data_IF_863811782804
#
_entry.id   IF_863811782804
#
_cell.length_a   1.000
_cell.length_b   1.000
_cell.length_c   1.000
_cell.angle_alpha   90.00
_cell.angle_beta   90.00
_cell.angle_gamma   90.00
#
_symmetry.space_group_name_H-M   'P 1'
#
loop_
_entity.id
_entity.type
_entity.pdbx_description
1 polymer ?
#
# COMPACT_ATOMS: atom_id res chain seq x y z
N UNK A 1 -52.22 22.31 17.73
CA UNK A 1 -51.92 20.91 16.41
C UNK A 1 -50.69 21.14 15.69
N UNK A 2 -49.87 20.16 15.54
CA UNK A 2 -48.81 19.93 14.39
C UNK A 2 -47.85 21.02 14.46
N UNK A 3 -46.33 20.00 14.25
CA UNK A 3 -45.93 19.04 14.13
C UNK A 3 -44.55 18.66 14.56
N UNK A 4 -44.23 17.92 15.49
CA UNK A 4 -42.66 16.67 15.64
C UNK A 4 -42.55 16.42 14.67
N UNK A 5 -41.24 16.85 13.83
CA UNK A 5 -40.39 16.31 12.54
C UNK A 5 -39.28 16.44 12.93
N UNK A 6 -38.74 15.20 13.80
CA UNK A 6 -38.19 13.86 13.43
C UNK A 6 -36.56 14.44 12.34
N UNK A 7 -35.46 13.78 13.49
CA UNK A 7 -34.21 14.13 13.22
C UNK A 7 -33.62 12.82 11.61
N UNK A 8 -33.67 14.15 10.59
CA UNK A 8 -32.89 13.19 9.76
C UNK A 8 -31.73 13.00 10.13
N UNK A 9 -31.40 11.36 10.45
CA UNK A 9 -29.67 10.87 11.00
C UNK A 9 -29.52 9.71 10.91
N UNK A 10 -29.94 9.46 9.52
CA UNK A 10 -30.03 8.50 8.43
C UNK A 10 -29.44 8.54 6.90
N UNK A 11 -27.59 8.80 6.92
CA UNK A 11 -27.30 9.50 5.36
C UNK A 11 -25.83 9.97 5.69
N UNK A 12 -24.54 8.58 6.66
CA UNK A 12 -23.69 8.63 6.44
C UNK A 12 -23.01 6.94 6.83
N UNK A 13 -23.67 6.22 6.78
CA UNK A 13 -22.97 5.08 6.94
C UNK A 13 -22.75 4.60 5.12
N UNK A 14 -22.43 5.16 5.03
CA UNK A 14 -21.00 4.64 3.21
C UNK A 14 -20.25 3.97 4.07
N UNK A 15 -20.37 2.55 3.25
CA UNK A 15 -19.23 1.32 3.22
C UNK A 15 -17.78 2.44 3.21
N UNK A 16 -16.84 2.61 3.82
CA UNK A 16 -15.95 3.24 3.62
C UNK A 16 -14.92 1.86 3.05
N UNK A 17 -15.55 0.98 2.95
CA UNK A 17 -15.00 -0.44 2.67
C UNK A 17 -14.88 -0.98 1.12
N UNK A 18 -14.67 0.15 0.32
CA UNK A 18 -14.89 0.27 -1.16
C UNK A 18 -13.77 1.34 -1.86
N UNK A 19 -13.23 1.64 -1.12
CA UNK A 19 -11.89 1.94 -1.61
C UNK A 19 -10.76 1.57 -1.38
N UNK A 20 -10.68 0.23 -1.10
CA UNK A 20 -9.35 -0.81 -1.06
C UNK A 20 -9.17 -0.47 -2.75
N UNK A 21 -7.74 0.86 -2.63
CA UNK A 21 -7.26 1.05 -3.62
C UNK A 21 -6.24 -0.08 -3.68
N UNK A 22 -6.54 -0.94 -4.80
CA UNK A 22 -5.50 -2.44 -4.39
C UNK A 22 -4.73 -1.64 -5.71
N UNK A 23 -2.90 -2.03 -4.60
CA UNK A 23 -2.12 -1.69 -5.59
C UNK A 23 -2.19 -2.31 -6.96
N UNK A 24 -1.44 -1.59 -8.21
CA UNK A 24 -1.64 -2.28 -9.44
C UNK A 24 -0.72 -2.93 -9.43
N UNK A 25 -0.34 -4.39 -9.64
CA UNK A 25 0.58 -4.83 -9.75
C UNK A 25 1.20 -5.19 -11.52
N UNK A 26 2.08 -4.54 -12.03
CA UNK A 26 2.43 -4.38 -12.94
C UNK A 26 3.88 -4.92 -13.30
N UNK A 27 4.63 -5.93 -14.48
CA UNK A 27 6.14 -6.32 -14.52
C UNK A 27 6.37 -5.18 -16.03
N UNK A 28 7.16 -4.12 -15.39
CA UNK A 28 8.04 -3.53 -16.08
C UNK A 28 7.92 -1.88 -15.98
N UNK A 29 9.38 -1.81 -16.19
CA UNK A 29 9.93 -0.40 -16.21
C UNK A 29 9.25 0.78 -15.73
N UNK A 30 9.59 1.09 -14.28
CA UNK A 30 9.45 2.40 -13.34
C UNK A 30 10.56 3.38 -14.25
N UNK A 31 10.15 4.30 -14.77
CA UNK A 31 11.03 4.85 -15.72
C UNK A 31 11.64 6.29 -14.69
N UNK A 32 12.08 5.83 -13.64
CA UNK A 32 12.40 7.02 -12.68
C UNK A 32 12.96 6.25 -11.78
N UNK A 33 13.91 7.21 -11.40
CA UNK A 33 15.57 6.49 -10.65
C UNK A 33 14.79 5.83 -9.14
N UNK A 34 15.71 5.20 -8.80
CA UNK A 34 15.51 4.28 -7.57
C UNK A 34 15.73 5.09 -6.57
N UNK A 35 14.53 5.52 -5.85
CA UNK A 35 14.77 6.72 -4.22
C UNK A 35 15.24 5.92 -3.18
N UNK A 36 14.74 4.61 -2.95
CA UNK A 36 15.20 3.92 -1.76
C UNK A 36 15.36 2.61 -2.09
N UNK A 37 15.59 2.16 -0.86
CA UNK A 37 15.67 0.55 -0.30
C UNK A 37 15.39 0.31 0.97
N UNK A 38 15.00 -1.18 1.58
CA UNK A 38 14.57 -0.92 2.58
C UNK A 38 15.03 -3.26 2.25
N UNK A 39 15.79 -3.37 3.54
CA UNK A 39 15.67 -4.96 3.45
C UNK A 39 13.95 -4.77 4.89
N UNK A 40 13.55 -6.68 4.95
CA UNK A 40 12.70 -6.93 5.42
C UNK A 40 12.89 -7.36 6.65
N UNK A 41 12.69 -6.75 8.21
CA UNK A 41 12.86 -7.22 9.70
C UNK A 41 11.52 -7.79 10.22
N UNK A 42 11.82 -8.74 10.83
CA UNK A 42 10.84 -9.17 11.86
C UNK A 42 10.09 -8.23 12.76
N UNK A 43 8.91 -7.84 12.79
CA UNK A 43 7.91 -7.25 13.96
C UNK A 43 6.63 -7.82 14.20
N UNK A 44 6.62 -8.54 15.38
CA UNK A 44 5.54 -8.66 16.05
C UNK A 44 5.03 -10.20 14.57
N UNK A 45 4.39 -10.73 14.31
CA UNK A 45 4.19 -11.42 13.62
C UNK A 45 4.22 -10.84 11.76
N UNK A 46 4.68 -10.29 11.70
CA UNK A 46 4.84 -9.56 10.39
C UNK A 46 6.13 -8.99 10.31
N UNK A 47 6.36 -9.43 8.68
CA UNK A 47 7.40 -9.12 8.16
C UNK A 47 7.40 -7.30 7.66
N UNK A 48 8.71 -6.67 8.15
CA UNK A 48 8.30 -4.98 7.72
C UNK A 48 9.50 -4.49 7.28
N UNK A 49 9.37 -3.56 5.86
CA UNK A 49 10.25 -3.12 4.91
C UNK A 49 10.15 -1.45 5.22
N UNK A 50 11.06 -0.74 5.90
CA UNK A 50 10.49 0.39 6.06
C UNK A 50 12.19 1.32 5.12
N UNK A 51 11.23 2.10 3.57
CA UNK A 51 12.41 2.98 3.53
C UNK A 51 11.57 4.45 3.36
N UNK A 52 12.10 4.90 4.82
CA UNK A 52 11.87 6.06 5.74
C UNK A 52 11.76 7.39 4.74
N UNK A 53 10.74 7.85 4.74
CA UNK A 53 9.84 9.01 4.40
C UNK A 53 9.16 8.82 3.12
N UNK A 54 9.31 7.19 2.37
CA UNK A 54 8.66 7.14 1.46
C UNK A 54 7.64 6.27 1.30
N UNK A 55 8.36 4.83 1.01
CA UNK A 55 7.26 3.60 1.73
C UNK A 55 7.50 2.71 2.37
N UNK A 56 6.94 2.08 3.68
CA UNK A 56 6.63 0.66 4.12
C UNK A 56 5.68 -0.20 3.75
N UNK A 57 6.27 -1.46 3.84
CA UNK A 57 5.89 -2.45 3.37
C UNK A 57 5.74 -3.89 4.68
N UNK A 58 4.53 -4.19 5.01
CA UNK A 58 4.12 -5.05 5.79
C UNK A 58 3.61 -6.37 5.22
N UNK A 59 4.59 -7.04 5.51
CA UNK A 59 3.69 -9.08 5.32
C UNK A 59 3.59 -9.95 6.55
N UNK A 60 2.08 -9.71 6.48
CA UNK A 60 1.66 -11.02 7.61
C UNK A 60 0.29 -12.00 6.88
N UNK A 61 0.55 -13.32 7.27
CA UNK A 61 -0.18 -14.15 6.96
C UNK A 61 -0.68 -13.39 5.39
N UNK A 62 0.22 -13.80 4.21
CA UNK A 62 0.23 -13.48 3.29
C UNK A 62 -0.95 -12.53 2.69
N UNK A 63 -1.36 -11.53 3.36
CA UNK A 63 -1.51 -10.15 3.17
C UNK A 63 -0.32 -8.96 3.06
N UNK A 64 -0.03 -8.56 1.86
CA UNK A 64 1.06 -7.37 2.00
C UNK A 64 0.27 -5.55 2.05
N UNK A 65 0.56 -5.29 3.34
CA UNK A 65 0.68 -3.67 3.26
C UNK A 65 0.95 -3.17 2.89
N UNK A 66 0.73 -1.90 1.88
CA UNK A 66 1.68 -1.20 1.63
C UNK A 66 1.51 0.56 1.92
N UNK A 67 2.54 1.05 2.32
CA UNK A 67 1.89 2.85 2.72
C UNK A 67 2.95 3.86 1.83
N UNK A 68 2.69 4.63 1.34
CA UNK A 68 3.52 5.71 0.45
C UNK A 68 3.40 6.69 1.43
N UNK A 69 4.02 7.01 2.55
CA UNK A 69 4.29 8.62 2.99
C UNK A 69 4.46 9.19 2.33
N UNK A 70 5.23 9.58 1.07
CA UNK A 70 5.51 10.71 -0.23
C UNK A 70 4.56 11.22 -0.39
N UNK A 71 4.45 12.63 -0.92
CA UNK A 71 4.13 13.64 -1.86
C UNK A 71 3.86 13.03 -3.44
N UNK A 72 4.37 11.56 -3.62
CA UNK A 72 4.54 11.45 -5.36
C UNK A 72 4.37 10.28 -5.74
N UNK A 73 3.90 9.40 -6.79
CA UNK A 73 3.33 8.44 -7.12
C UNK A 73 4.71 7.14 -6.70
N UNK A 74 4.70 6.23 -6.09
CA UNK A 74 5.47 5.25 -5.95
C UNK A 74 5.38 3.78 -6.93
N UNK A 75 6.22 3.20 -7.09
CA UNK A 75 6.39 1.84 -7.29
C UNK A 75 7.17 0.85 -6.32
N UNK A 76 6.66 0.34 -5.81
CA UNK A 76 7.60 -0.63 -4.89
C UNK A 76 8.31 -1.77 -5.60
N UNK A 77 8.92 -2.47 -5.50
CA UNK A 77 9.64 -3.64 -6.01
C UNK A 77 10.08 -3.95 -5.29
N UNK A 78 9.31 -5.33 -5.40
CA UNK A 78 9.91 -6.58 -4.29
C UNK A 78 10.75 -7.65 -5.60
N UNK A 79 12.64 -7.48 -5.66
CA UNK A 79 13.60 -7.72 -6.44
C UNK A 79 13.22 -8.77 -7.48
N UNK A 80 12.60 -8.52 -8.19
CA UNK A 80 12.41 -9.28 -9.84
C UNK A 80 11.22 -10.13 -9.70
N UNK A 81 10.04 -10.11 -8.47
CA UNK A 81 9.20 -10.80 -8.24
C UNK A 81 7.83 -10.16 -8.73
N UNK A 82 7.54 -8.80 -7.99
CA UNK A 82 6.56 -7.99 -8.21
C UNK A 82 6.75 -6.26 -7.73
N UNK A 83 5.60 -5.73 -8.62
CA UNK A 83 5.94 -4.32 -8.84
C UNK A 83 4.73 -4.00 -8.08
N UNK A 84 4.51 -3.00 -7.02
CA UNK A 84 2.91 -2.21 -6.76
C UNK A 84 3.09 -0.59 -7.31
N UNK A 85 2.02 -0.09 -8.11
CA UNK A 85 1.64 1.32 -7.66
C UNK A 85 0.79 1.76 -6.59
N UNK A 86 1.47 2.77 -5.60
CA UNK A 86 0.32 3.47 -4.81
C UNK A 86 1.15 4.62 -5.11
N UNK A 87 -0.42 5.54 -5.07
CA UNK A 87 -0.65 6.89 -4.96
C UNK A 87 -0.44 7.70 -4.22
N UNK A 88 0.19 9.09 -3.97
CA UNK A 88 0.86 10.15 -2.60
C UNK A 88 -0.33 9.86 -1.52
N UNK A 89 0.82 9.97 -0.62
CA UNK A 89 0.13 9.94 0.49
C UNK A 89 -0.86 8.52 1.04
N UNK A 90 -0.99 7.47 0.26
CA UNK A 90 -2.19 6.30 0.21
C UNK A 90 -1.53 5.40 0.98
N UNK A 91 -2.35 4.14 1.55
CA UNK A 91 -1.95 2.67 1.82
C UNK A 91 -3.20 2.13 0.72
N UNK A 92 -2.69 0.51 0.70
CA UNK A 92 -3.53 -0.73 -0.08
C UNK A 92 -2.88 -1.71 0.50
N UNK A 93 -3.84 -2.82 0.47
CA UNK A 93 -3.77 -4.07 0.11
C UNK A 93 -3.89 -5.00 -0.65
N UNK A 94 -2.99 -5.98 -0.56
CA UNK A 94 -3.17 -7.26 -1.44
C UNK A 94 -2.45 -8.50 -1.03
N UNK A 95 -3.66 -9.23 -1.82
CA UNK A 95 -2.73 -11.09 -0.97
C UNK A 95 -1.11 -11.25 -1.85
N UNK A 96 -0.08 -11.53 -1.31
CA UNK A 96 1.24 -11.88 -0.93
C UNK A 96 1.06 -12.77 -2.81
N UNK A 97 2.03 -12.57 -4.10
CA UNK A 97 1.18 -13.86 -5.31
C UNK A 97 2.70 -14.88 -4.61
N UNK A 98 2.80 -15.87 -4.95
CA UNK A 98 3.42 -17.10 -5.23
C UNK A 98 4.91 -16.50 -5.57
N UNK A 99 5.44 -17.27 -5.16
CA UNK A 99 6.79 -16.50 -4.69
C UNK A 99 7.52 -15.26 -4.38
N UNK A 100 6.51 -14.56 -3.45
CA UNK A 100 6.85 -13.56 -2.92
C UNK A 100 7.71 -14.04 -1.86
N UNK A 101 9.23 -13.14 -1.61
CA UNK A 101 10.02 -13.71 -0.71
C UNK A 101 10.51 -12.24 -0.52
N UNK A 102 10.44 -12.22 1.43
CA UNK A 102 11.29 -11.06 2.19
C UNK A 102 12.51 -11.39 2.22
N UNK A 103 13.07 -12.34 1.79
CA UNK A 103 14.76 -12.61 1.66
C UNK A 103 15.25 -11.39 0.61
N UNK A 104 14.98 -11.05 -0.36
CA UNK A 104 15.27 -10.26 -1.54
C UNK A 104 15.39 -8.95 -1.39
N UNK A 105 13.89 -7.95 0.27
CA UNK A 105 13.75 -6.77 0.19
C UNK A 105 13.33 -5.88 -1.13
N UNK A 106 13.10 -5.07 -0.45
CA UNK A 106 12.04 -3.91 -1.00
C UNK A 106 13.12 -2.35 -1.71
N UNK A 107 12.25 -2.50 -3.27
CA UNK A 107 13.32 -1.26 -4.05
C UNK A 107 12.04 -0.15 -4.08
N UNK A 108 12.01 0.81 -3.68
CA UNK A 108 11.23 2.37 -4.29
C UNK A 108 11.67 2.59 -5.16
N UNK A 109 10.80 3.26 -6.28
CA UNK A 109 11.19 3.92 -7.35
C UNK A 109 9.70 5.24 -7.74
N UNK A 110 10.64 6.32 -7.90
CA UNK A 110 9.29 7.40 -7.33
C UNK A 110 8.80 7.63 -9.25
N UNK A 111 7.23 7.42 -9.28
CA UNK A 111 7.16 7.96 -11.05
C UNK A 111 7.12 9.70 -11.31
N UNK A 112 7.22 9.95 -12.45
CA UNK A 112 7.58 11.30 -13.06
C UNK A 112 6.44 12.21 -12.53
#
# INVERSE_FOLDING_TARGET
>A
MKAATAILSILSLLPAALAADTCVAECGCAGCGQVASAGFVQSGDAQVATAEGWATMSVENNVISLENESGSTLTAVIYGVVCYYISPHSSCTVTAPSGFRTTLGMQVWQHP
#
